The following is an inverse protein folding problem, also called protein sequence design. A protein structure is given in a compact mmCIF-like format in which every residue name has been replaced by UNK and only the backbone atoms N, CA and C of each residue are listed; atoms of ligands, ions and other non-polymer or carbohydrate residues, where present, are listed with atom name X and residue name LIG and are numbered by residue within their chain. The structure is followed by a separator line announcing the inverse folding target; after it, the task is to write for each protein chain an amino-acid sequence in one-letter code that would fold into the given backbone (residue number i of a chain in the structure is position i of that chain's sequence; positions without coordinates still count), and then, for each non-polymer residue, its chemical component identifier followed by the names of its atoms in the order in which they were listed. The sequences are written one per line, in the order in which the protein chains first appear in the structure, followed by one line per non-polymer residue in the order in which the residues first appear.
data_IF_651714849492
#
_entry.id   IF_651714849492
#
_cell.length_a   1.000
_cell.length_b   1.000
_cell.length_c   1.000
_cell.angle_alpha   90.00
_cell.angle_beta   90.00
_cell.angle_gamma   90.00
#
_symmetry.space_group_name_H-M   'P 1'
#
loop_
_entity.id
_entity.type
_entity.pdbx_description
1 polymer ?
#
# COMPACT_ATOMS: atom_id res chain seq x y z
N UNK A 1 1.56 11.54 18.93
CA UNK A 1 1.17 12.64 18.98
C UNK A 1 2.03 13.57 19.63
N UNK A 2 2.73 13.63 20.86
CA UNK A 2 3.92 14.15 20.89
C UNK A 2 5.18 14.86 20.10
N UNK A 3 5.46 13.99 18.92
CA UNK A 3 6.24 14.25 18.33
C UNK A 3 5.73 15.42 17.49
N UNK A 4 3.94 15.40 16.84
CA UNK A 4 4.09 15.98 15.95
C UNK A 4 3.35 17.57 16.93
N UNK A 5 2.91 17.64 17.78
CA UNK A 5 2.66 18.37 19.09
C UNK A 5 4.69 19.44 18.58
N UNK A 6 5.87 18.76 18.95
CA UNK A 6 6.70 19.36 18.95
C UNK A 6 7.52 19.85 17.60
N UNK A 7 6.91 19.41 16.34
CA UNK A 7 6.95 19.64 14.81
C UNK A 7 6.32 20.52 14.56
N UNK A 8 5.26 20.86 15.36
CA UNK A 8 4.31 22.40 15.09
C UNK A 8 3.37 21.29 14.07
N UNK A 9 3.03 20.22 13.89
CA UNK A 9 2.08 19.62 12.99
C UNK A 9 0.42 19.95 13.47
N UNK A 10 0.34 20.03 14.66
CA UNK A 10 -0.67 19.91 15.21
C UNK A 10 -0.48 20.93 16.37
N UNK A 11 -1.83 21.77 16.51
CA UNK A 11 -2.18 22.28 17.96
C UNK A 11 -2.91 22.26 19.22
N UNK A 12 -2.58 22.57 20.18
CA UNK A 12 -3.97 22.06 21.17
C UNK A 12 -5.06 23.34 21.27
N UNK A 13 -6.06 22.84 20.53
CA UNK A 13 -7.14 23.89 20.46
C UNK A 13 -7.92 24.73 21.66
N UNK A 14 -8.02 25.78 22.05
CA UNK A 14 -8.02 26.62 23.41
C UNK A 14 -9.72 26.30 23.23
N UNK A 15 -10.31 26.38 24.45
CA UNK A 15 -11.90 25.96 24.97
C UNK A 15 -12.71 27.51 24.21
N UNK A 16 -12.24 28.21 23.85
CA UNK A 16 -12.90 29.40 23.66
C UNK A 16 -13.90 29.09 22.15
N UNK A 17 -14.97 29.83 21.50
CA UNK A 17 -16.39 29.76 20.54
C UNK A 17 -15.30 29.67 19.26
N UNK A 18 -14.75 28.72 18.52
CA UNK A 18 -14.48 28.74 16.97
C UNK A 18 -15.45 28.95 16.14
N UNK A 19 -15.26 29.02 14.99
CA UNK A 19 -16.40 29.30 13.64
C UNK A 19 -17.11 27.81 13.77
N UNK A 20 -18.17 27.88 14.22
CA UNK A 20 -18.79 26.46 13.83
C UNK A 20 -19.45 26.49 12.64
N UNK A 21 -19.10 26.29 11.77
CA UNK A 21 -19.66 26.50 10.68
C UNK A 21 -18.57 25.19 9.69
N UNK A 22 -17.70 25.18 10.19
CA UNK A 22 -16.84 24.72 9.55
C UNK A 22 -15.93 23.78 10.64
N UNK A 23 -16.57 22.50 11.26
CA UNK A 23 -16.08 21.96 12.47
C UNK A 23 -16.45 20.24 11.95
N UNK A 24 -15.35 20.04 12.30
CA UNK A 24 -15.48 18.21 12.07
C UNK A 24 -14.51 17.49 12.78
N UNK A 25 -14.72 16.53 13.93
CA UNK A 25 -13.63 15.38 14.51
C UNK A 25 -13.52 13.85 13.77
N UNK A 26 -12.69 14.23 13.03
CA UNK A 26 -11.83 13.03 12.84
C UNK A 26 -11.54 11.82 13.75
N UNK A 27 -12.11 10.71 13.22
CA UNK A 27 -11.61 9.85 14.42
C UNK A 27 -10.70 9.20 13.74
N UNK A 28 -9.53 8.32 14.68
CA UNK A 28 -8.16 8.70 14.31
C UNK A 28 -8.13 6.73 15.24
N UNK A 29 -7.49 5.83 14.65
CA UNK A 29 -6.68 4.36 15.28
C UNK A 29 -5.44 4.35 15.24
N UNK A 30 -4.59 3.50 15.84
CA UNK A 30 -3.11 3.13 15.75
C UNK A 30 -2.94 2.27 14.82
N UNK A 31 -2.36 2.26 13.71
CA UNK A 31 -1.55 1.45 12.69
C UNK A 31 -0.25 1.41 13.07
N UNK A 32 -0.02 -0.60 13.52
CA UNK A 32 1.11 -0.82 13.42
C UNK A 32 1.73 -1.61 12.10
N UNK A 33 2.98 -1.49 11.74
CA UNK A 33 3.81 -2.06 10.67
C UNK A 33 4.88 -2.18 11.21
N UNK A 34 5.24 -3.73 11.75
CA UNK A 34 6.45 -4.49 11.70
C UNK A 34 7.32 -4.42 10.51
N UNK A 35 8.55 -3.72 10.72
CA UNK A 35 9.87 -3.92 9.55
C UNK A 35 11.05 -3.93 10.87
N UNK A 36 11.89 -5.10 9.91
CA UNK A 36 13.50 -5.62 10.71
C UNK A 36 13.10 -5.55 12.11
N UNK A 37 12.30 -6.40 12.98
CA UNK A 37 12.06 -6.41 14.12
C UNK A 37 11.52 -4.98 14.73
N UNK A 38 11.64 -4.07 14.09
CA UNK A 38 11.10 -3.00 15.40
C UNK A 38 9.16 -2.73 14.75
N UNK A 39 8.50 -2.35 15.56
CA UNK A 39 7.71 -1.51 15.11
C UNK A 39 6.86 -0.24 15.16
N UNK A 40 7.26 -0.04 14.05
CA UNK A 40 6.79 1.45 13.82
C UNK A 40 5.06 1.54 14.05
N UNK A 41 4.89 2.74 14.52
CA UNK A 41 3.20 2.96 14.80
C UNK A 41 3.00 3.91 14.30
N UNK A 42 2.13 4.20 13.78
CA UNK A 42 1.66 5.60 12.61
C UNK A 42 0.03 5.41 12.91
N UNK A 43 -0.65 6.60 13.16
CA UNK A 43 -1.91 7.24 13.88
C UNK A 43 -2.94 7.43 12.12
N UNK A 44 -3.75 6.57 12.28
CA UNK A 44 -4.45 6.75 10.92
C UNK A 44 -5.56 7.44 11.24
N UNK A 45 -5.96 8.31 10.33
CA UNK A 45 -7.61 9.57 10.52
C UNK A 45 -8.23 8.79 9.32
N UNK A 46 -9.53 8.69 10.02
CA UNK A 46 -10.66 7.92 9.10
C UNK A 46 -11.25 9.24 8.95
N UNK A 47 -11.10 9.93 7.68
CA UNK A 47 -12.28 11.01 6.87
C UNK A 47 -13.06 10.49 6.07
N UNK A 48 -13.66 9.54 6.24
CA UNK A 48 -14.54 8.49 5.71
C UNK A 48 -15.57 8.77 6.32
N UNK A 49 -15.72 8.24 7.95
CA UNK A 49 -16.72 8.29 9.15
C UNK A 49 -17.58 9.29 8.75
N UNK A 50 -18.71 8.79 9.03
CA UNK A 50 -19.49 9.82 9.30
C UNK A 50 -20.98 9.09 9.81
N UNK A 51 -22.01 9.66 10.73
CA UNK A 51 -23.16 9.41 11.60
C UNK A 51 -24.33 9.24 10.32
N UNK A 52 -25.04 8.52 9.94
CA UNK A 52 -26.25 7.90 8.96
C UNK A 52 -26.80 9.76 8.91
N UNK A 53 -27.57 10.16 7.75
CA UNK A 53 -27.61 11.03 6.79
C UNK A 53 -26.85 12.59 7.09
N UNK A 54 -25.48 12.32 8.07
CA UNK A 54 -24.27 13.66 7.57
C UNK A 54 -23.26 12.93 6.86
N UNK A 55 -23.02 14.06 5.95
CA UNK A 55 -21.46 13.60 4.73
C UNK A 55 -20.59 13.56 5.99
N UNK A 56 -19.70 12.63 5.27
CA UNK A 56 -18.02 12.83 5.57
C UNK A 56 -17.36 13.63 5.37
N UNK A 57 -16.09 13.79 5.69
CA UNK A 57 -15.21 15.41 5.62
C UNK A 57 -15.10 14.92 3.93
N UNK A 58 -14.78 13.66 3.58
CA UNK A 58 -14.27 13.60 2.01
C UNK A 58 -15.86 13.88 1.21
N UNK A 59 -16.61 13.64 1.67
CA UNK A 59 -17.87 13.74 1.17
C UNK A 59 -18.34 15.79 0.60
N UNK A 60 -17.69 16.64 1.98
CA UNK A 60 -17.54 17.89 2.04
C UNK A 60 -16.31 18.46 1.06
N UNK A 61 -15.06 18.05 1.25
CA UNK A 61 -14.47 18.35 -0.17
C UNK A 61 -14.46 18.66 -1.19
N UNK A 62 -14.36 19.70 -1.85
CA UNK A 62 -14.18 20.08 -3.15
C UNK A 62 -13.10 18.98 -3.83
N UNK A 63 -13.50 18.18 -5.09
CA UNK A 63 -12.53 17.10 -5.65
C UNK A 63 -12.06 18.21 -6.81
N UNK A 64 -11.25 18.89 -6.39
CA UNK A 64 -10.13 19.76 -6.89
C UNK A 64 -9.41 18.61 -8.43
N UNK A 65 -9.12 19.43 -9.83
CA UNK A 65 -8.40 18.54 -10.61
C UNK A 65 -7.17 17.62 -9.91
N UNK A 66 -6.96 15.96 -10.66
CA UNK A 66 -5.85 15.53 -10.63
C UNK A 66 -4.67 15.93 -10.92
N UNK A 67 -4.22 16.98 -10.38
CA UNK A 67 -2.78 17.40 -10.50
C UNK A 67 -1.60 15.96 -10.45
N UNK A 68 -1.67 14.69 -10.21
CA UNK A 68 -0.82 13.87 -10.27
C UNK A 68 -0.76 13.43 -11.48
N UNK A 69 0.53 12.97 -12.00
CA UNK A 69 1.58 12.54 -13.10
C UNK A 69 1.18 11.16 -13.29
N UNK A 70 0.58 11.28 -14.90
CA UNK A 70 0.40 9.39 -15.15
C UNK A 70 1.53 8.46 -14.55
N UNK A 71 0.59 8.06 -13.76
CA UNK A 71 1.90 6.92 -12.75
C UNK A 71 2.67 5.93 -14.35
N UNK A 72 2.05 5.65 -15.11
CA UNK A 72 2.41 4.87 -16.23
C UNK A 72 3.73 5.53 -17.01
N UNK A 73 3.16 6.73 -17.37
CA UNK A 73 4.38 7.50 -18.02
C UNK A 73 5.27 7.78 -16.96
N UNK A 74 5.08 8.03 -15.88
CA UNK A 74 6.14 8.45 -15.06
C UNK A 74 7.35 7.45 -14.68
N UNK A 75 6.94 6.28 -14.74
CA UNK A 75 7.75 5.07 -14.41
C UNK A 75 8.12 4.61 -16.04
N UNK A 76 7.47 4.99 -17.15
CA UNK A 76 8.29 4.90 -18.21
C UNK A 76 8.94 5.73 -18.71
N UNK A 77 9.02 6.71 -18.00
CA UNK A 77 10.21 7.90 -18.39
C UNK A 77 11.21 7.61 -17.10
N UNK A 78 10.98 7.22 -16.10
CA UNK A 78 12.11 7.02 -15.06
C UNK A 78 13.07 6.01 -15.84
N UNK A 79 12.48 4.90 -16.72
CA UNK A 79 13.32 3.96 -17.08
C UNK A 79 13.86 4.24 -18.63
N UNK A 80 13.42 5.49 -19.28
CA UNK A 80 14.31 6.09 -20.58
C UNK A 80 15.36 6.76 -20.24
N UNK A 81 15.33 7.34 -18.92
CA UNK A 81 16.63 7.93 -18.70
C UNK A 81 17.65 7.33 -18.45
N UNK A 82 18.83 7.75 -18.69
CA UNK A 82 19.78 6.78 -18.10
C UNK A 82 20.05 7.16 -17.10
N UNK A 83 20.00 8.24 -16.32
CA UNK A 83 20.48 8.62 -14.72
C UNK A 83 19.01 8.87 -14.49
N UNK A 84 18.66 8.20 -13.46
CA UNK A 84 17.74 8.19 -12.06
C UNK A 84 18.10 9.07 -11.06
N UNK A 85 17.64 9.36 -10.37
CA UNK A 85 17.84 10.15 -9.09
C UNK A 85 16.35 9.93 -8.39
N UNK A 86 16.71 9.14 -7.25
CA UNK A 86 15.75 8.72 -6.17
C UNK A 86 16.16 9.69 -4.66
N UNK A 87 15.11 10.43 -4.16
CA UNK A 87 14.92 11.05 -3.01
C UNK A 87 13.97 10.84 -2.37
N UNK A 88 13.81 9.66 -0.87
CA UNK A 88 12.63 9.92 0.07
C UNK A 88 12.36 10.91 0.30
N UNK A 89 11.11 11.96 -0.37
CA UNK A 89 10.13 12.81 0.92
C UNK A 89 9.70 12.79 1.99
N UNK A 90 10.47 12.65 2.90
CA UNK A 90 9.62 12.56 4.44
C UNK A 90 8.66 13.38 4.51
N UNK A 91 7.53 12.86 4.93
CA UNK A 91 6.36 13.76 5.40
C UNK A 91 5.89 14.95 4.50
N UNK A 92 5.75 14.74 3.23
CA UNK A 92 5.67 15.82 2.22
C UNK A 92 4.06 16.08 2.67
N UNK A 93 3.16 15.76 3.05
CA UNK A 93 1.80 16.31 3.56
C UNK A 93 2.35 17.51 4.52
N UNK A 94 2.83 17.09 5.48
CA UNK A 94 2.97 17.69 6.99
C UNK A 94 3.56 18.71 6.98
N UNK A 95 4.36 19.33 6.08
CA UNK A 95 5.37 20.61 5.30
C UNK A 95 4.29 21.25 4.69
N UNK A 96 2.72 21.07 4.69
CA UNK A 96 1.95 21.91 3.68
C UNK A 96 0.99 22.51 5.25
N UNK A 97 1.23 23.63 5.13
CA UNK A 97 0.03 24.16 6.32
C UNK A 97 -1.77 24.40 5.96
N UNK A 98 -2.90 24.28 6.35
CA UNK A 98 -3.56 24.46 6.71
C UNK A 98 -4.00 25.86 6.34
N UNK A 99 -5.17 26.26 5.93
CA UNK A 99 -5.79 27.89 6.13
C UNK A 99 -6.01 27.95 7.59
N UNK A 100 -6.88 28.80 8.06
CA UNK A 100 -6.58 28.82 9.68
C UNK A 100 -8.11 28.48 9.86
N UNK A 101 -8.86 28.71 8.80
CA UNK A 101 -10.47 29.01 8.51
C UNK A 101 -10.69 27.12 8.40
N UNK A 102 -10.02 26.76 7.79
CA UNK A 102 -10.01 24.87 7.59
C UNK A 102 -9.52 24.41 8.85
N UNK A 103 -8.45 24.47 9.53
CA UNK A 103 -8.18 23.48 10.38
C UNK A 103 -9.17 22.76 11.42
N UNK A 104 -10.63 23.51 11.80
CA UNK A 104 -11.38 23.25 13.03
C UNK A 104 -11.99 22.37 11.96
N UNK A 105 -12.07 22.02 10.56
CA UNK A 105 -12.10 20.28 9.82
C UNK A 105 -11.52 19.09 10.11
N UNK A 106 -10.69 19.42 10.79
CA UNK A 106 -9.46 18.15 10.99
C UNK A 106 -9.67 18.13 12.66
N UNK A 107 -10.02 18.59 13.25
CA UNK A 107 -9.67 18.30 14.75
C UNK A 107 -10.40 16.63 14.99
N UNK A 108 -9.43 16.23 16.07
CA UNK A 108 -9.64 15.07 16.32
C UNK A 108 -9.17 14.99 18.09
N UNK A 109 -9.78 13.69 18.47
CA UNK A 109 -9.35 13.86 20.35
C UNK A 109 -7.96 13.23 20.45
N UNK A 110 -7.92 13.54 21.42
CA UNK A 110 -6.51 12.30 22.22
C UNK A 110 -6.40 12.57 23.62
N UNK A 111 -6.80 11.12 23.93
CA UNK A 111 -6.85 10.83 25.38
C UNK A 111 -5.60 9.87 25.69
N UNK A 112 -5.37 10.92 26.81
CA UNK A 112 -3.84 9.78 27.66
C UNK A 112 -4.56 8.15 28.39
N UNK A 113 -3.80 7.28 27.90
CA UNK A 113 -3.85 6.15 28.59
C UNK A 113 -2.80 5.65 29.85
N UNK A 114 -3.50 5.11 30.38
CA UNK A 114 -2.52 3.97 31.58
C UNK A 114 -2.81 2.58 31.14
N UNK A 115 -1.97 1.87 31.22
CA UNK A 115 -1.99 0.38 30.99
C UNK A 115 -1.87 -0.44 32.02
N UNK A 116 -2.73 -1.50 32.26
CA UNK A 116 -2.90 -2.35 33.46
C UNK A 116 -2.33 -3.93 32.63
N UNK A 117 -1.70 -4.70 33.46
CA UNK A 117 -0.66 -5.59 32.75
C UNK A 117 -1.41 -6.78 31.86
N UNK A 118 -2.56 -6.69 31.52
CA UNK A 118 -2.56 -7.71 30.88
C UNK A 118 -3.32 -7.00 29.55
N UNK A 119 -2.72 -6.26 29.20
CA UNK A 119 -2.81 -5.66 27.52
C UNK A 119 -2.76 -6.59 26.50
N UNK A 120 -3.84 -6.59 25.68
CA UNK A 120 -3.59 -7.51 24.39
C UNK A 120 -4.12 -6.56 23.48
N UNK A 121 -3.39 -6.53 22.41
CA UNK A 121 -4.25 -5.84 21.24
C UNK A 121 -3.05 -6.09 20.14
N UNK A 122 -3.14 -7.53 19.11
CA UNK A 122 -2.37 -8.14 18.43
C UNK A 122 -2.97 -7.89 16.92
N UNK A 123 -2.47 -7.46 16.01
CA UNK A 123 -3.22 -7.24 14.71
C UNK A 123 -1.82 -7.66 13.94
N UNK A 124 -3.01 -8.95 12.76
CA UNK A 124 -1.92 -9.41 11.69
C UNK A 124 -1.27 -8.60 11.01
N UNK A 125 0.23 -9.02 10.38
CA UNK A 125 1.21 -8.35 9.15
C UNK A 125 0.44 -8.60 7.97
N UNK A 126 0.41 -7.48 7.39
CA UNK A 126 0.10 -7.07 5.76
C UNK A 126 1.37 -6.60 5.45
N UNK A 127 2.01 -7.80 4.52
CA UNK A 127 3.63 -8.65 3.71
C UNK A 127 2.95 -8.03 2.33
N UNK A 128 3.71 -7.04 1.32
CA UNK A 128 3.24 -7.13 0.32
C UNK A 128 4.04 -7.67 -0.43
N UNK A 129 3.60 -8.45 -1.56
CA UNK A 129 4.94 -8.33 -2.80
C UNK A 129 5.26 -7.67 -3.89
N UNK A 130 5.52 -6.25 -3.37
CA UNK A 130 5.69 -5.47 -4.38
C UNK A 130 7.34 -5.25 -5.33
N UNK A 131 7.34 -4.76 -6.44
CA UNK A 131 8.16 -4.69 -6.86
C UNK A 131 9.37 -3.59 -6.54
N UNK A 132 10.33 -3.79 -6.34
CA UNK A 132 11.60 -3.29 -5.41
C UNK A 132 13.01 -2.66 -6.92
N UNK A 133 12.73 -1.32 -6.81
CA UNK A 133 14.20 -0.97 -7.18
C UNK A 133 15.14 -0.62 -5.88
N UNK A 134 16.77 -1.78 -6.89
CA UNK A 134 17.76 -1.98 -6.53
C UNK A 134 18.76 -0.73 -6.86
N UNK A 135 18.79 0.08 -5.90
CA UNK A 135 19.56 1.05 -6.67
C UNK A 135 21.11 1.20 -6.63
N UNK A 136 21.68 -0.01 -6.17
CA UNK A 136 23.04 -0.46 -6.70
C UNK A 136 23.26 -0.87 -7.58
N UNK A 137 22.63 -1.52 -8.24
CA UNK A 137 22.67 -3.04 -9.27
C UNK A 137 21.83 -1.92 -10.66
N UNK A 138 20.74 -0.94 -10.02
CA UNK A 138 20.07 -0.38 -10.88
C UNK A 138 18.73 -0.86 -11.90
N UNK A 139 18.37 -2.09 -11.14
CA UNK A 139 17.20 -3.03 -11.36
C UNK A 139 15.59 -3.56 -10.71
N UNK A 140 14.79 -3.56 -11.40
CA UNK A 140 13.75 -3.38 -10.48
C UNK A 140 14.01 -5.36 -10.24
N UNK A 141 13.57 -5.67 -9.28
CA UNK A 141 13.27 -6.95 -8.64
C UNK A 141 12.11 -7.36 -7.77
N UNK A 142 11.73 -8.32 -7.34
CA UNK A 142 10.62 -9.25 -6.19
C UNK A 142 11.73 -9.55 -4.96
N UNK A 143 11.20 -9.49 -3.71
CA UNK A 143 11.72 -9.68 -2.36
C UNK A 143 10.36 -10.84 -1.87
N UNK A 144 10.70 -12.33 -2.24
CA UNK A 144 9.97 -13.45 -2.00
C UNK A 144 10.45 -13.91 -0.98
N UNK A 145 9.80 -13.63 0.35
CA UNK A 145 10.07 -13.78 1.79
C UNK A 145 9.64 -15.43 2.12
N UNK A 146 10.66 -16.48 2.62
CA UNK A 146 9.79 -17.55 2.82
C UNK A 146 8.59 -17.77 3.92
N UNK A 147 8.28 -16.18 5.18
CA UNK A 147 7.23 -16.73 5.30
C UNK A 147 6.19 -16.88 4.88
N UNK A 148 6.03 -15.60 3.67
CA UNK A 148 5.20 -16.11 2.89
C UNK A 148 4.55 -17.00 2.07
N UNK A 149 5.86 -17.85 1.68
CA UNK A 149 5.45 -19.02 0.68
C UNK A 149 4.85 -20.06 1.84
N UNK A 150 5.52 -19.84 3.33
CA UNK A 150 4.95 -21.16 4.36
C UNK A 150 3.43 -20.64 4.86
N UNK A 151 3.01 -19.47 4.94
CA UNK A 151 1.85 -18.95 5.16
C UNK A 151 0.91 -19.44 4.50
N UNK A 152 0.63 -19.57 2.98
CA UNK A 152 0.09 -19.97 2.03
C UNK A 152 0.34 -21.86 1.31
N UNK A 153 0.65 -22.38 2.36
CA UNK A 153 1.45 -23.77 2.19
C UNK A 153 0.19 -24.54 2.56
N UNK A 154 -0.46 -24.74 3.10
CA UNK A 154 -2.01 -25.19 3.76
C UNK A 154 -2.69 -25.10 4.65
N UNK A 155 -4.27 -25.03 4.93
CA UNK A 155 -5.05 -26.07 4.21
C UNK A 155 -5.28 -24.25 2.50
N UNK A 156 -5.32 -24.91 1.86
CA UNK A 156 -5.45 -24.06 0.74
C UNK A 156 -7.30 -23.94 0.43
N UNK A 157 -7.77 -22.45 0.25
CA UNK A 157 -8.95 -22.30 -0.06
C UNK A 157 -9.22 -21.10 -1.00
N UNK A 158 -10.39 -21.27 -1.65
CA UNK A 158 -10.36 -19.75 -2.42
C UNK A 158 -9.97 -18.65 -1.75
N UNK A 159 -10.59 -18.31 -0.55
CA UNK A 159 -10.19 -17.02 0.12
C UNK A 159 -8.55 -16.96 0.05
N UNK A 160 -7.91 -18.03 0.61
CA UNK A 160 -6.73 -17.82 0.80
C UNK A 160 -5.77 -17.93 -0.58
N UNK A 161 -5.66 -18.33 -1.88
CA UNK A 161 -5.47 -17.68 -3.19
C UNK A 161 -5.57 -16.28 -3.51
N UNK A 162 -6.96 -15.69 -3.14
CA UNK A 162 -7.21 -14.34 -3.39
C UNK A 162 -6.28 -13.10 -2.45
N UNK A 163 -6.27 -13.92 -1.04
CA UNK A 163 -5.54 -13.10 -0.36
C UNK A 163 -3.93 -13.30 -0.33
N UNK A 164 -3.14 -14.28 -1.39
CA UNK A 164 -2.00 -13.93 -2.18
C UNK A 164 -1.92 -13.30 -3.21
N UNK A 165 -3.24 -13.61 -4.12
CA UNK A 165 -3.37 -12.85 -5.40
C UNK A 165 -3.10 -11.29 -5.09
N UNK A 166 -4.18 -10.91 -4.03
CA UNK A 166 -4.30 -9.42 -4.01
C UNK A 166 -2.74 -8.85 -3.12
N UNK A 167 -1.83 -9.62 -2.92
CA UNK A 167 -0.60 -9.11 -2.32
C UNK A 167 0.87 -8.92 -3.47
N UNK A 168 0.16 -9.06 -4.67
CA UNK A 168 0.80 -8.20 -5.78
C UNK A 168 0.38 -6.98 -6.12
N UNK A 169 1.66 -6.06 -5.97
CA UNK A 169 1.43 -4.81 -6.14
C UNK A 169 2.47 -4.23 -7.61
N UNK A 170 2.30 -4.54 -9.16
CA UNK A 170 3.16 -4.61 -10.22
C UNK A 170 2.33 -3.67 -10.71
N UNK A 171 2.72 -2.58 -10.70
CA UNK A 171 2.55 -1.15 -11.56
C UNK A 171 2.48 -1.34 -13.21
N UNK A 172 3.55 -1.84 -13.19
CA UNK A 172 4.27 -1.95 -14.57
C UNK A 172 4.12 -3.11 -15.58
N UNK A 173 3.50 -4.31 -14.60
CA UNK A 173 3.35 -5.48 -15.25
C UNK A 173 4.52 -6.73 -15.36
N UNK A 174 5.94 -5.89 -15.13
CA UNK A 174 7.05 -7.02 -15.30
C UNK A 174 6.99 -7.89 -15.14
N UNK A 175 6.04 -8.35 -14.18
CA UNK A 175 6.30 -9.76 -13.92
C UNK A 175 4.63 -10.37 -13.71
N UNK A 176 3.91 -9.91 -15.12
CA UNK A 176 2.36 -9.69 -15.42
C UNK A 176 2.33 -11.64 -16.03
N UNK A 177 3.56 -12.32 -16.32
CA UNK A 177 3.85 -13.79 -16.60
C UNK A 177 3.76 -14.26 -15.73
N UNK A 178 4.29 -14.24 -14.44
CA UNK A 178 4.06 -14.69 -12.78
C UNK A 178 2.28 -14.70 -12.16
N UNK A 179 2.11 -13.68 -12.52
CA UNK A 179 0.77 -13.00 -11.73
C UNK A 179 -0.59 -13.71 -12.68
N UNK A 180 -0.49 -13.35 -13.83
CA UNK A 180 -1.28 -14.27 -14.82
C UNK A 180 -1.94 -15.78 -14.52
N UNK A 181 -0.61 -16.39 -14.42
CA UNK A 181 -1.13 -17.87 -13.90
C UNK A 181 -1.94 -18.10 -12.45
N UNK A 182 -1.73 -17.65 -11.76
CA UNK A 182 -2.64 -17.56 -10.69
C UNK A 182 -4.06 -17.13 -10.63
N UNK A 183 -4.26 -15.99 -11.59
CA UNK A 183 -5.44 -14.93 -11.66
C UNK A 183 -6.02 -16.51 -12.89
N UNK A 184 -5.64 -16.90 -13.10
CA UNK A 184 -5.90 -17.91 -14.43
C UNK A 184 -6.50 -19.48 -13.03
N UNK A 185 -5.23 -19.62 -12.51
CA UNK A 185 -5.73 -20.52 -11.23
C UNK A 185 -7.24 -20.23 -10.15
N UNK A 186 -6.83 -18.75 -10.12
CA UNK A 186 -8.14 -18.51 -9.49
C UNK A 186 -9.94 -18.18 -10.31
N UNK A 187 -9.48 -18.21 -11.24
CA UNK A 187 -10.93 -18.20 -12.06
C UNK A 187 -11.11 -19.77 -12.01
N UNK A 188 -10.30 -20.62 -12.29
CA UNK A 188 -11.20 -22.01 -12.30
C UNK A 188 -11.46 -22.27 -11.25
N UNK A 189 -11.03 -21.78 -9.88
CA UNK A 189 -11.87 -22.15 -8.69
C UNK A 189 -13.56 -21.67 -8.48
N UNK A 190 -13.46 -20.15 -9.41
CA UNK A 190 -15.04 -19.64 -9.65
C UNK A 190 -15.64 -21.21 -10.37
N UNK A 191 -15.06 -21.11 -12.07
CA UNK A 191 -15.67 -22.07 -12.71
C UNK A 191 -16.17 -23.41 -12.39
N UNK A 192 -15.16 -24.12 -11.14
CA UNK A 192 -15.57 -24.81 -10.72
C UNK A 192 -17.07 -24.90 -9.33
N UNK A 193 -17.47 -23.93 -9.38
CA UNK A 193 -18.06 -23.67 -8.02
C UNK A 193 -17.72 -23.75 -6.96
N UNK A 194 -16.97 -24.02 -6.48
CA UNK A 194 -16.23 -23.95 -4.94
C UNK A 194 -16.64 -23.00 -4.15
N UNK A 195 -16.92 -23.79 -2.70
CA UNK A 195 -16.81 -22.08 -2.09
C UNK A 195 -16.00 -21.28 -1.22
N UNK A 196 -16.03 -19.82 -0.56
CA UNK A 196 -14.61 -19.57 -0.26
C UNK A 196 -13.88 -20.29 0.84
N UNK A 197 -14.13 -20.67 1.92
CA UNK A 197 -13.48 -21.56 2.65
C UNK A 197 -13.71 -23.50 2.44
N UNK A 198 -14.03 -23.71 1.82
CA UNK A 198 -13.89 -25.08 1.06
C UNK A 198 -12.25 -25.23 0.42
N UNK A 199 -12.04 -26.86 0.89
CA UNK A 199 -11.05 -27.02 0.13
C UNK A 199 -10.64 -26.93 -1.47
N UNK A 200 -9.69 -26.68 -1.87
CA UNK A 200 -9.76 -27.09 -3.07
C UNK A 200 -9.28 -28.38 -3.66
N UNK A 201 -10.25 -28.07 -4.75
CA UNK A 201 -9.64 -29.69 -5.70
C UNK A 201 -8.71 -30.00 -5.52
N UNK A 202 -7.70 -31.95 -5.27
CA UNK A 202 -6.59 -32.17 -5.42
C UNK A 202 -5.85 -31.59 -6.41
N UNK A 203 -6.21 -31.39 -8.11
CA UNK A 203 -5.94 -31.10 -9.20
C UNK A 203 -5.36 -29.44 -9.23
N UNK A 204 -6.19 -28.59 -8.34
CA UNK A 204 -5.93 -27.45 -8.32
C UNK A 204 -4.81 -26.78 -7.11
N UNK A 205 -5.33 -27.74 -6.28
CA UNK A 205 -3.84 -27.94 -5.15
C UNK A 205 -3.24 -27.95 -5.24
N UNK A 206 -2.82 -28.83 -6.06
CA UNK A 206 -1.26 -29.42 -6.85
C UNK A 206 -0.75 -28.30 -7.67
N UNK A 207 -1.30 -27.84 -8.36
CA UNK A 207 -1.30 -26.43 -9.34
C UNK A 207 -0.65 -25.03 -8.68
N UNK A 208 -1.41 -24.98 -7.37
CA UNK A 208 -1.19 -23.71 -6.59
C UNK A 208 0.25 -24.15 -6.35
N UNK A 209 0.43 -25.46 -5.40
CA UNK A 209 1.65 -25.34 -4.50
C UNK A 209 3.06 -25.78 -5.60
N UNK A 210 2.88 -25.76 -6.73
CA UNK A 210 3.94 -26.06 -7.85
C UNK A 210 4.44 -24.70 -7.79
N UNK A 211 3.40 -23.90 -8.29
CA UNK A 211 3.54 -22.24 -8.37
C UNK A 211 4.23 -21.56 -7.08
N UNK A 212 3.45 -21.68 -6.04
CA UNK A 212 3.90 -21.17 -4.90
C UNK A 212 5.32 -21.10 -4.54
N UNK A 213 5.85 -23.09 -4.93
CA UNK A 213 7.16 -23.13 -4.66
C UNK A 213 7.86 -22.30 -5.48
N UNK A 214 7.88 -22.44 -7.12
CA UNK A 214 8.35 -21.59 -7.93
C UNK A 214 8.63 -20.33 -7.89
N UNK A 215 7.62 -19.55 -7.01
CA UNK A 215 7.57 -17.93 -6.43
C UNK A 215 9.03 -17.44 -5.88
N UNK A 216 9.70 -18.45 -5.03
CA UNK A 216 11.05 -18.03 -4.85
C UNK A 216 11.95 -17.48 -5.99
N UNK A 217 11.89 -18.32 -7.10
CA UNK A 217 12.55 -18.16 -8.26
C UNK A 217 12.70 -16.75 -8.97
N UNK A 218 11.58 -15.95 -7.77
CA UNK A 218 11.36 -14.72 -8.72
C UNK A 218 12.55 -13.70 -8.06
N UNK A 219 13.37 -14.47 -6.63
CA UNK A 219 14.64 -13.74 -5.99
C UNK A 219 15.52 -13.31 -7.03
N UNK A 220 15.54 -14.27 -8.03
CA UNK A 220 16.58 -14.53 -9.01
C UNK A 220 16.62 -13.78 -10.38
N UNK A 221 15.48 -12.94 -10.36
CA UNK A 221 14.75 -12.28 -11.51
C UNK A 221 14.87 -10.31 -11.27
N UNK A 222 15.80 -10.22 -12.31
CA UNK A 222 16.88 -8.71 -11.76
C UNK A 222 16.22 -8.29 -13.33
N UNK A 223 15.60 -6.93 -13.36
CA UNK A 223 14.57 -6.38 -14.90
C UNK A 223 15.65 -4.92 -14.82
N UNK A 224 16.33 -4.73 -15.75
CA UNK A 224 17.11 -3.29 -16.04
C UNK A 224 16.14 -2.28 -16.12
N UNK A 225 16.37 -1.58 -15.20
CA UNK A 225 15.84 0.07 -15.08
C UNK A 225 15.73 0.37 -16.51
N UNK A 226 16.81 0.98 -16.94
CA UNK A 226 17.01 1.72 -18.54
C UNK A 226 17.05 0.51 -19.22
N UNK A 227 16.19 1.01 -20.26
CA UNK A 227 15.55 0.48 -21.49
C UNK A 227 16.37 1.38 -22.57
N UNK A 228 17.04 2.53 -22.48
CA UNK A 228 17.60 3.31 -23.63
C UNK A 228 18.82 2.48 -24.80
N UNK A 229 18.50 2.61 -25.68
CA UNK A 229 19.49 2.37 -26.44
C UNK A 229 21.29 2.80 -26.32
N UNK A 230 21.25 1.30 -26.57
CA UNK A 230 23.30 1.37 -26.02
C UNK A 230 23.85 1.86 -27.35
N UNK A 231 23.00 1.92 -28.42
CA UNK A 231 23.74 2.96 -30.09
C UNK A 231 23.00 4.28 -30.07
N UNK A 232 23.53 4.74 -31.18
CA UNK A 232 23.08 6.31 -31.27
C UNK A 232 21.19 5.88 -32.32
N UNK A 233 20.36 6.20 -31.69
CA UNK A 233 19.21 6.01 -33.01
C UNK A 233 18.89 7.35 -33.32
N UNK A 234 18.47 7.14 -34.34
CA UNK A 234 17.98 8.42 -35.34
C UNK A 234 16.05 8.49 -35.81
N UNK A 235 15.51 9.23 -35.20
CA UNK A 235 14.10 9.06 -35.90
C UNK A 235 14.20 9.70 -37.03
N UNK A 236 13.53 8.75 -37.74
CA UNK A 236 12.96 9.44 -38.98
C UNK A 236 11.18 9.49 -39.49
N UNK A 237 10.73 10.57 -39.87
CA UNK A 237 9.58 11.11 -39.82
C UNK A 237 9.00 10.87 -41.75
N UNK A 238 8.01 11.15 -42.48
CA UNK A 238 7.42 11.31 -43.64
C UNK A 238 7.25 12.40 -43.46
#
# INVERSE_FOLDING_TARGET
MQDYIDKKQVEIVSHEAHNKECLFYLPHHAVKKIANEETKCRIAFDASSHSPRHPSLNDALEIGPNLLPDIMATLLRFRLSKIAITCDGSQAFLQLILSDEDRDATRFLWYKTTYTPVGKLCIEDEIVLEVKLDTDRDVFGIDVQEKIVRAFKEPVTKRLLLKLISKFYDTLDLFAPVTVIVKILFQDTWLSGIKWDELLPPAVAQQWHRWLNELQCLNDIHIPRWIGPSYAVTIHVF
#
